data_IF_923299862360
#
_entry.id   IF_923299862360
#
_cell.length_a   1.000
_cell.length_b   1.000
_cell.length_c   1.000
_cell.angle_alpha   90.00
_cell.angle_beta   90.00
_cell.angle_gamma   90.00
#
_symmetry.space_group_name_H-M   'P 1'
#
loop_
_entity.id
_entity.type
_entity.pdbx_description
1 polymer ?
#
# COMPACT_ATOMS: atom_id res chain seq x y z
N UNK A 1 -28.42 8.77 11.78
CA UNK A 1 -28.34 9.19 10.45
C UNK A 1 -27.40 9.86 9.86
N UNK A 2 -26.27 10.63 10.72
CA UNK A 2 -24.85 10.36 10.60
C UNK A 2 -23.78 9.15 11.00
N UNK A 3 -24.73 8.16 11.90
CA UNK A 3 -24.06 7.28 12.03
C UNK A 3 -23.49 5.94 11.18
N UNK A 4 -24.67 6.60 9.93
CA UNK A 4 -24.61 6.01 9.12
C UNK A 4 -23.27 6.14 7.82
N UNK A 5 -23.22 7.35 7.89
CA UNK A 5 -22.07 8.27 7.31
C UNK A 5 -20.48 8.01 7.83
N UNK A 6 -20.41 7.39 8.85
CA UNK A 6 -19.59 6.73 9.54
C UNK A 6 -18.70 5.20 9.15
N UNK A 7 -20.03 5.20 9.15
CA UNK A 7 -19.20 3.45 8.94
C UNK A 7 -18.62 3.30 7.05
N UNK A 8 -19.35 4.35 6.29
CA UNK A 8 -18.36 4.35 4.93
C UNK A 8 -16.69 4.77 4.84
N UNK A 9 -16.15 5.04 6.42
CA UNK A 9 -14.94 5.92 6.84
C UNK A 9 -13.90 4.40 6.55
N UNK A 10 -14.57 3.18 7.41
CA UNK A 10 -13.29 2.43 7.14
C UNK A 10 -13.01 2.17 5.46
N UNK A 11 -13.49 2.62 4.65
CA UNK A 11 -13.32 2.44 3.47
C UNK A 11 -12.38 3.72 2.63
N UNK A 12 -12.30 4.84 3.49
CA UNK A 12 -11.47 5.86 3.37
C UNK A 12 -10.11 5.55 2.74
N UNK A 13 -9.81 6.59 1.89
CA UNK A 13 -8.53 6.76 1.61
C UNK A 13 -7.75 6.65 2.74
N UNK A 14 -6.59 6.53 3.09
CA UNK A 14 -5.99 7.08 4.10
C UNK A 14 -3.95 6.74 3.44
N UNK A 15 -3.32 7.64 4.28
CA UNK A 15 -1.89 7.39 3.95
C UNK A 15 -1.64 6.16 4.69
N UNK A 16 -0.39 5.92 3.78
CA UNK A 16 -0.13 4.15 4.13
C UNK A 16 1.41 4.20 3.08
N UNK A 17 2.20 3.72 3.52
CA UNK A 17 3.24 3.13 3.99
C UNK A 17 4.34 1.67 4.04
N UNK A 18 4.47 1.12 3.06
CA UNK A 18 5.35 0.32 3.11
C UNK A 18 6.23 -0.11 2.28
N UNK A 19 7.27 -1.00 3.38
CA UNK A 19 8.44 -1.03 3.39
C UNK A 19 9.00 -2.03 2.67
N UNK A 20 9.39 -2.29 1.89
CA UNK A 20 9.47 -3.81 0.96
C UNK A 20 11.35 -4.42 1.24
N UNK A 21 11.62 -5.64 1.04
CA UNK A 21 13.35 -5.52 0.99
C UNK A 21 13.34 -6.00 -0.31
N UNK A 22 14.88 -5.27 -1.13
CA UNK A 22 15.00 -5.28 -2.70
C UNK A 22 14.49 -4.59 -3.26
N UNK A 23 14.36 -4.79 -4.62
CA UNK A 23 14.16 -3.88 -5.72
C UNK A 23 12.66 -4.42 -6.04
N UNK A 24 11.91 -3.60 -6.41
CA UNK A 24 10.41 -3.83 -7.39
C UNK A 24 10.32 -3.47 -8.47
N UNK A 25 9.92 -4.56 -9.75
CA UNK A 25 9.68 -4.20 -10.68
C UNK A 25 9.29 -2.77 -10.88
N UNK A 26 9.34 -2.27 -11.71
CA UNK A 26 8.35 -1.26 -12.52
C UNK A 26 6.68 -1.71 -12.56
N UNK A 27 6.57 -2.68 -12.91
CA UNK A 27 5.11 -3.49 -13.58
C UNK A 27 4.49 -3.39 -12.06
N UNK A 28 5.05 -3.37 -10.83
CA UNK A 28 4.45 -3.72 -9.64
C UNK A 28 3.91 -2.14 -9.22
N UNK A 29 5.24 -1.18 -9.62
CA UNK A 29 4.83 -0.01 -9.53
C UNK A 29 3.09 0.73 -10.70
N UNK A 30 3.46 0.10 -11.59
CA UNK A 30 2.30 0.83 -12.47
C UNK A 30 1.41 -0.02 -11.91
N UNK A 31 0.81 -0.89 -11.52
CA UNK A 31 -0.23 -1.71 -10.93
C UNK A 31 -0.69 -0.91 -9.85
N UNK A 32 -0.20 0.17 -9.50
CA UNK A 32 -0.61 0.93 -7.88
C UNK A 32 -0.34 2.19 -8.08
N UNK A 33 -0.94 3.07 -9.26
CA UNK A 33 -0.33 4.43 -9.93
C UNK A 33 -1.00 5.33 -8.84
N UNK A 34 -1.61 5.02 -7.78
CA UNK A 34 -1.90 5.52 -6.56
C UNK A 34 -0.46 6.08 -5.51
N UNK A 35 0.23 5.17 -5.47
CA UNK A 35 1.27 5.07 -4.65
C UNK A 35 2.37 5.77 -5.55
N UNK A 36 3.07 5.86 -4.95
CA UNK A 36 5.10 6.44 -5.28
C UNK A 36 5.48 5.61 -4.77
N UNK A 37 6.95 5.33 -5.71
CA UNK A 37 7.78 4.38 -5.24
C UNK A 37 9.29 5.28 -4.93
N UNK A 38 9.83 5.12 -3.37
CA UNK A 38 11.36 5.22 -3.27
C UNK A 38 11.97 4.45 -3.41
N UNK A 39 13.40 4.25 -4.26
CA UNK A 39 14.16 3.20 -3.97
C UNK A 39 15.33 3.81 -2.67
N UNK A 40 15.39 2.74 -1.88
CA UNK A 40 16.74 2.94 -0.83
C UNK A 40 17.81 1.73 -1.16
N UNK A 41 18.59 1.90 -0.57
CA UNK A 41 19.62 1.02 -0.73
C UNK A 41 19.19 -0.22 -0.36
N UNK A 42 19.15 -1.57 -0.52
CA UNK A 42 18.33 -2.65 -0.79
C UNK A 42 16.72 -3.04 0.04
N UNK A 43 16.50 -1.56 -0.35
CA UNK A 43 15.07 -1.54 0.07
C UNK A 43 14.19 -0.95 -0.96
N UNK A 44 12.59 -0.94 -1.20
CA UNK A 44 11.93 0.03 -1.98
C UNK A 44 10.77 0.24 -0.59
N UNK A 45 10.73 1.78 -0.80
CA UNK A 45 9.52 2.30 0.21
C UNK A 45 8.04 2.75 -0.71
N UNK A 46 6.78 2.05 -0.44
CA UNK A 46 5.71 2.43 -1.06
C UNK A 46 4.92 3.06 -0.34
N UNK A 47 4.74 4.44 -1.14
CA UNK A 47 3.89 4.81 -0.03
C UNK A 47 2.76 6.07 -0.73
N UNK A 48 1.67 6.70 -0.19
CA UNK A 48 0.78 7.51 -0.58
C UNK A 48 -1.00 6.98 -0.24
N UNK A 49 -1.77 7.19 -0.85
CA UNK A 49 -2.92 7.26 -0.11
C UNK A 49 -3.63 6.45 -1.56
N UNK A 50 -4.46 5.00 -0.16
CA UNK A 50 -4.86 3.87 -0.16
C UNK A 50 -6.14 3.63 0.52
N UNK A 51 -7.14 3.00 -0.16
CA UNK A 51 -8.33 2.78 0.90
C UNK A 51 -7.52 1.09 1.35
N UNK A 52 -8.69 0.47 1.93
CA UNK A 52 -8.36 -0.64 2.70
C UNK A 52 -8.28 -1.65 1.25
N UNK A 53 -9.35 -1.82 0.47
CA UNK A 53 -9.29 -2.88 -0.74
C UNK A 53 -8.08 -2.97 -1.25
N UNK A 54 -7.44 -1.38 -1.76
CA UNK A 54 -6.65 -1.51 -2.35
C UNK A 54 -4.85 -2.04 -1.74
N UNK A 55 -5.08 -1.77 -0.33
CA UNK A 55 -3.86 -2.13 0.27
C UNK A 55 -3.95 -3.64 0.46
N UNK A 56 -4.97 -4.14 0.54
CA UNK A 56 -5.13 -5.67 0.61
C UNK A 56 -4.76 -6.36 -0.79
N UNK A 57 -5.52 -5.69 -1.78
CA UNK A 57 -4.93 -6.37 -3.28
C UNK A 57 -3.33 -6.22 -3.96
N UNK A 58 -2.68 -4.81 -2.80
CA UNK A 58 -1.55 -4.86 -2.94
C UNK A 58 -0.72 -5.71 -1.96
N UNK A 59 -0.80 -6.07 -0.72
CA UNK A 59 -0.46 -7.03 -0.05
C UNK A 59 -0.46 -8.28 -0.77
N UNK A 60 -1.58 -8.75 -1.52
CA UNK A 60 -1.42 -9.74 -1.87
C UNK A 60 -1.22 -10.15 -3.40
N UNK A 61 -0.75 -9.23 -4.19
CA UNK A 61 0.35 -9.03 -5.21
C UNK A 61 2.00 -9.12 -4.77
N UNK A 62 2.09 -8.49 -3.64
CA UNK A 62 3.52 -8.69 -3.13
C UNK A 62 3.53 -10.02 -2.59
N UNK A 63 2.38 -10.99 -2.09
CA UNK A 63 2.93 -12.32 -1.43
C UNK A 63 2.67 -13.36 -3.11
N UNK A 64 2.27 -12.80 -3.83
CA UNK A 64 2.08 -13.25 -5.09
C UNK A 64 3.67 -13.75 -5.46
N UNK A 65 4.42 -12.40 -5.03
CA UNK A 65 5.73 -12.39 -6.13
C UNK A 65 6.99 -12.59 -5.27
N UNK A 66 5.99 -13.34 -3.70
CA UNK A 66 7.18 -13.66 -2.81
C UNK A 66 7.68 -12.62 -2.17
N UNK A 67 7.42 -11.60 -2.25
CA UNK A 67 8.24 -10.91 -1.26
C UNK A 67 6.95 -10.14 -0.46
N UNK A 68 7.61 -10.32 1.04
CA UNK A 68 7.27 -9.70 2.41
C UNK A 68 7.29 -8.33 2.60
N UNK A 69 6.74 -7.49 2.63
CA UNK A 69 6.78 -6.33 3.21
C UNK A 69 7.77 -6.36 4.68
N UNK A 70 8.71 -5.52 4.81
CA UNK A 70 9.20 -5.55 6.27
C UNK A 70 8.21 -4.52 7.56
N UNK A 71 7.54 -3.90 6.88
CA UNK A 71 6.38 -3.20 7.83
C UNK A 71 5.44 -2.28 6.60
N UNK A 72 4.27 -2.10 7.84
CA UNK A 72 3.11 -2.11 6.84
C UNK A 72 2.65 -0.49 7.97
N UNK A 73 2.61 0.37 7.24
CA UNK A 73 2.29 1.66 8.22
C UNK A 73 0.76 1.90 7.75
N UNK A 74 -0.11 2.20 8.10
CA UNK A 74 -1.59 2.83 7.66
C UNK A 74 -1.57 4.05 8.54
N UNK A 75 -2.08 5.37 8.43
CA UNK A 75 -2.26 6.18 9.40
C UNK A 75 -3.59 6.21 9.53
N UNK A 76 -4.03 6.39 10.37
CA UNK A 76 -5.58 6.33 11.07
C UNK A 76 -5.70 7.79 11.67
#
# INVERSE_FOLDING_TARGET
MVAGVDRAKPRAPRQCRIVIPGRLSDRLGSAFPQLSLERRPGQTVMHGVADRAQLDELLDRLRDLGLEPVSVDVET
#
